data_IF_819323342398
#
_entry.id   IF_819323342398
#
_cell.length_a   1.000
_cell.length_b   1.000
_cell.length_c   1.000
_cell.angle_alpha   90.00
_cell.angle_beta   90.00
_cell.angle_gamma   90.00
#
_symmetry.space_group_name_H-M   'P 1'
#
loop_
_entity.id
_entity.type
_entity.pdbx_description
1 polymer ?
#
# COMPACT_ATOMS: atom_id res chain seq x y z
N UNK A 1 75.34 -24.99 -32.47
CA UNK A 1 75.53 -24.41 -33.85
C UNK A 1 75.10 -23.38 -34.90
N UNK A 2 75.45 -21.73 -34.51
CA UNK A 2 75.06 -21.10 -35.81
C UNK A 2 73.99 -20.24 -35.39
N UNK A 3 73.63 -19.14 -34.68
CA UNK A 3 74.09 -17.95 -34.84
C UNK A 3 73.41 -16.55 -35.70
N UNK A 4 73.37 -15.74 -35.43
CA UNK A 4 73.13 -14.43 -35.88
C UNK A 4 71.96 -13.84 -37.11
N UNK A 5 71.25 -13.18 -36.83
CA UNK A 5 71.43 -12.02 -36.96
C UNK A 5 70.47 -10.95 -36.61
N UNK A 6 70.44 -9.56 -36.37
CA UNK A 6 70.45 -8.11 -36.40
C UNK A 6 69.79 -7.65 -37.22
N UNK A 7 69.07 -6.59 -37.64
CA UNK A 7 68.91 -5.59 -38.07
C UNK A 7 67.76 -4.62 -37.89
N UNK A 8 68.27 -3.70 -37.04
CA UNK A 8 67.55 -2.32 -37.24
C UNK A 8 66.90 -1.23 -38.69
N UNK A 9 66.12 -0.71 -38.07
CA UNK A 9 65.47 0.90 -38.83
C UNK A 9 64.20 0.22 -39.65
N UNK A 10 63.42 1.02 -39.79
CA UNK A 10 63.22 2.67 -39.29
C UNK A 10 61.46 2.80 -38.89
N UNK A 11 61.71 4.04 -38.55
CA UNK A 11 60.50 4.84 -38.34
C UNK A 11 59.87 5.40 -39.45
N UNK A 12 58.58 5.45 -38.99
CA UNK A 12 58.08 6.81 -40.48
C UNK A 12 56.54 7.06 -39.39
N UNK A 13 56.94 8.38 -38.97
CA UNK A 13 55.41 8.76 -38.60
C UNK A 13 54.74 9.44 -39.89
N UNK A 14 52.93 9.21 -39.58
CA UNK A 14 52.19 9.81 -40.66
C UNK A 14 50.94 9.72 -39.28
N UNK A 15 50.41 10.80 -38.78
CA UNK A 15 49.21 11.10 -39.21
C UNK A 15 48.38 10.84 -38.71
N UNK A 16 47.27 11.78 -37.24
CA UNK A 16 46.42 11.62 -36.96
C UNK A 16 45.44 11.77 -37.32
N UNK A 17 44.26 10.95 -37.25
CA UNK A 17 42.63 11.23 -37.01
C UNK A 17 42.40 10.75 -35.57
N UNK A 18 42.07 12.10 -35.27
CA UNK A 18 41.19 12.05 -33.77
C UNK A 18 39.60 11.27 -34.19
N UNK A 19 39.57 10.26 -33.95
CA UNK A 19 38.01 9.88 -33.45
C UNK A 19 37.29 10.27 -32.51
N UNK A 20 36.47 10.86 -32.35
CA UNK A 20 35.89 11.38 -31.58
C UNK A 20 34.89 10.41 -31.12
N UNK A 21 34.89 9.25 -30.06
CA UNK A 21 34.05 8.52 -29.43
C UNK A 21 32.96 9.61 -28.98
N UNK A 22 32.02 9.93 -29.59
CA UNK A 22 30.67 10.03 -28.89
C UNK A 22 30.16 8.44 -28.03
N UNK A 23 31.10 8.88 -26.87
CA UNK A 23 29.72 8.15 -25.39
C UNK A 23 28.27 8.65 -25.68
N UNK A 24 27.65 7.95 -26.11
CA UNK A 24 25.83 8.07 -26.02
C UNK A 24 26.10 7.66 -24.55
N UNK A 25 25.92 8.61 -23.29
CA UNK A 25 25.23 8.27 -21.70
C UNK A 25 24.24 8.21 -22.48
N UNK A 26 23.75 6.92 -22.71
CA UNK A 26 22.13 6.55 -22.62
C UNK A 26 22.52 6.21 -20.85
N UNK A 27 21.68 7.49 -20.43
CA UNK A 27 21.01 7.68 -18.98
C UNK A 27 20.45 6.24 -18.71
N UNK A 28 20.78 5.23 -18.10
CA UNK A 28 20.05 3.93 -17.66
C UNK A 28 18.96 4.70 -16.59
N UNK A 29 17.58 4.87 -17.26
CA UNK A 29 16.56 5.16 -16.06
C UNK A 29 16.87 3.99 -14.91
N UNK A 30 17.07 4.62 -13.84
CA UNK A 30 16.69 3.86 -12.52
C UNK A 30 15.69 2.74 -12.70
N UNK A 31 15.71 1.80 -12.74
CA UNK A 31 14.82 0.88 -12.80
C UNK A 31 14.01 0.52 -11.41
N UNK A 32 12.93 1.62 -12.06
CA UNK A 32 11.67 2.03 -10.17
C UNK A 32 11.31 0.52 -9.51
N UNK A 33 12.18 0.83 -8.08
CA UNK A 33 12.20 -0.31 -8.06
C UNK A 33 10.95 -0.46 -7.07
N UNK A 34 10.14 -1.97 -7.38
CA UNK A 34 9.12 -2.36 -6.89
C UNK A 34 9.20 -2.33 -5.30
N UNK A 35 7.83 -1.66 -5.04
CA UNK A 35 7.86 -2.28 -3.46
C UNK A 35 6.86 -3.25 -3.29
N UNK A 36 7.06 -4.55 -2.42
CA UNK A 36 6.16 -5.07 -2.16
C UNK A 36 5.05 -4.96 -1.38
N UNK A 37 4.05 -6.03 -1.81
CA UNK A 37 2.52 -5.58 -1.30
C UNK A 37 2.96 -5.35 0.43
N UNK A 38 3.17 -6.41 1.09
CA UNK A 38 3.39 -6.24 2.07
C UNK A 38 3.95 -5.23 2.84
N UNK A 39 5.19 -4.67 2.20
CA UNK A 39 6.07 -3.66 2.66
C UNK A 39 5.45 -2.30 2.31
N UNK A 40 4.45 -2.27 1.47
CA UNK A 40 3.57 -1.12 1.03
C UNK A 40 2.83 -0.54 1.83
N UNK A 41 1.99 -1.52 2.66
CA UNK A 41 0.64 -1.59 3.72
C UNK A 41 1.13 -0.12 4.40
N UNK A 42 0.21 0.57 4.47
CA UNK A 42 0.20 1.52 5.53
C UNK A 42 -1.21 1.48 6.51
N UNK A 43 -2.08 0.67 6.00
CA UNK A 43 -2.85 0.11 6.75
C UNK A 43 -4.06 -0.78 5.73
N UNK A 44 -4.41 -1.83 7.31
CA UNK A 44 -6.00 -2.80 6.26
C UNK A 44 -6.94 -2.25 6.41
N UNK A 45 -7.72 -2.42 6.07
CA UNK A 45 -9.32 -1.81 6.44
C UNK A 45 -9.86 -2.94 6.49
N UNK A 46 -10.58 -3.38 8.08
CA UNK A 46 -11.52 -4.28 8.26
C UNK A 46 -12.77 -3.93 8.36
N UNK A 47 -13.86 -4.11 7.57
CA UNK A 47 -15.11 -3.89 7.44
C UNK A 47 -15.77 -4.61 8.53
N UNK A 48 -16.71 -3.86 9.10
CA UNK A 48 -18.11 -4.13 10.10
C UNK A 48 -19.18 -3.53 9.91
N UNK A 49 -20.09 -3.80 10.42
CA UNK A 49 -21.82 -3.10 10.60
C UNK A 49 -21.87 -2.42 11.61
N UNK A 50 -21.17 -3.48 12.78
CA UNK A 50 -21.09 -2.83 14.01
C UNK A 50 -20.15 -2.62 14.74
N UNK A 51 -19.09 -1.48 14.83
CA UNK A 51 -17.91 -0.97 15.27
C UNK A 51 -17.48 -2.01 16.99
N UNK A 52 -18.73 -1.95 17.80
CA UNK A 52 -17.90 -2.17 19.41
C UNK A 52 -18.17 -3.96 18.98
N UNK A 53 -19.25 -4.50 18.04
CA UNK A 53 -18.77 -5.59 17.87
C UNK A 53 -17.92 -5.99 17.34
N UNK A 54 -16.82 -5.12 16.41
CA UNK A 54 -15.64 -5.63 15.71
C UNK A 54 -14.91 -5.28 16.39
N UNK A 55 -14.86 -4.81 17.37
CA UNK A 55 -13.56 -4.27 18.08
C UNK A 55 -13.94 -5.80 19.45
N UNK A 56 -14.99 -6.20 19.61
CA UNK A 56 -15.04 -7.15 20.63
C UNK A 56 -14.53 -8.50 19.88
N UNK A 57 -14.52 -8.53 18.73
CA UNK A 57 -14.58 -10.10 17.96
C UNK A 57 -12.94 -10.21 18.06
N UNK A 58 -12.35 -8.86 16.95
CA UNK A 58 -10.73 -8.80 17.21
C UNK A 58 -10.27 -8.69 18.39
N UNK A 59 -10.35 -8.47 19.21
CA UNK A 59 -9.85 -8.52 20.90
C UNK A 59 -9.88 -9.92 21.38
N UNK A 60 -10.97 -10.66 20.66
CA UNK A 60 -11.40 -12.21 21.16
C UNK A 60 -10.40 -13.05 20.38
N UNK A 61 -10.17 -12.71 19.40
CA UNK A 61 -9.19 -13.62 18.48
C UNK A 61 -7.89 -13.45 18.60
N UNK A 62 -7.48 -12.19 18.99
CA UNK A 62 -6.02 -11.44 18.60
C UNK A 62 -4.96 -11.64 20.42
N UNK A 63 -6.26 -11.16 21.41
CA UNK A 63 -5.66 -10.67 22.64
C UNK A 63 -6.05 -9.37 22.32
N UNK A 64 -5.89 -8.59 21.45
CA UNK A 64 -5.49 -6.67 21.95
C UNK A 64 -6.91 -6.26 21.53
N UNK A 65 -7.18 -5.35 22.41
CA UNK A 65 -8.27 -4.44 22.19
C UNK A 65 -8.21 -3.85 21.12
N UNK A 66 -8.76 -3.37 20.45
CA UNK A 66 -8.67 -1.95 19.45
C UNK A 66 -8.94 -0.61 19.57
N UNK A 67 -8.53 0.57 20.17
CA UNK A 67 -8.63 1.50 20.59
C UNK A 67 -9.16 2.62 19.69
N UNK A 68 -10.67 2.95 20.03
CA UNK A 68 -11.47 4.24 19.25
C UNK A 68 -10.23 5.31 18.58
N UNK A 69 -10.54 5.56 17.42
CA UNK A 69 -10.00 5.79 16.47
C UNK A 69 -10.31 7.61 16.71
N UNK A 70 -11.83 7.37 15.97
CA UNK A 70 -12.65 8.54 16.12
C UNK A 70 -13.65 8.59 14.82
N UNK A 71 -13.79 9.81 14.11
CA UNK A 71 -15.39 9.77 13.26
C UNK A 71 -14.11 10.34 12.00
N UNK A 72 -14.95 9.96 10.96
CA UNK A 72 -14.59 10.75 9.69
C UNK A 72 -15.84 11.64 9.37
N UNK A 73 -15.67 12.89 9.33
CA UNK A 73 -16.56 13.92 8.66
C UNK A 73 -16.83 14.21 7.61
N UNK A 74 -17.96 13.77 7.48
CA UNK A 74 -18.72 13.17 5.90
C UNK A 74 -18.47 12.47 5.01
N UNK A 75 -17.74 11.39 5.68
CA UNK A 75 -17.67 9.97 4.75
C UNK A 75 -18.95 9.34 5.47
N UNK A 76 -19.36 9.39 6.83
CA UNK A 76 -20.52 8.26 7.46
C UNK A 76 -20.06 7.22 8.10
N UNK A 77 -18.64 6.92 8.43
CA UNK A 77 -17.76 6.03 8.96
C UNK A 77 -17.13 6.42 10.33
N UNK A 78 -16.63 5.71 11.52
CA UNK A 78 -15.74 5.84 12.33
C UNK A 78 -15.49 4.81 12.34
N UNK A 79 -14.14 4.22 13.18
CA UNK A 79 -13.19 3.55 13.23
C UNK A 79 -12.79 3.48 14.65
N UNK A 80 -12.10 2.10 14.82
CA UNK A 80 -10.84 1.45 15.80
C UNK A 80 -9.69 1.17 15.16
N UNK A 81 -8.17 1.23 16.34
CA UNK A 81 -6.91 0.76 15.56
C UNK A 81 -6.48 -0.30 16.34
N UNK A 82 -5.74 -0.55 15.69
CA UNK A 82 -4.32 -1.90 16.06
C UNK A 82 -3.12 -1.27 15.39
N UNK A 83 -2.50 -1.80 16.18
CA UNK A 83 -0.83 -1.58 15.20
C UNK A 83 -0.53 -2.88 14.92
N UNK A 84 0.03 -3.27 13.71
CA UNK A 84 0.15 -4.36 13.85
C UNK A 84 2.23 -4.39 13.21
N UNK A 85 3.09 -3.17 14.12
CA UNK A 85 4.24 -2.70 13.85
C UNK A 85 4.46 -2.24 12.96
N UNK A 86 5.97 -1.56 12.73
CA UNK A 86 6.50 -0.98 12.13
C UNK A 86 5.57 0.68 12.17
N UNK A 87 5.18 0.86 11.13
CA UNK A 87 4.52 1.66 10.49
C UNK A 87 3.02 1.03 9.88
N UNK A 88 2.33 -0.01 10.33
CA UNK A 88 1.70 -0.28 9.68
C UNK A 88 0.00 -0.51 10.83
N UNK A 89 -1.06 -0.36 10.42
CA UNK A 89 -1.90 -0.66 11.84
C UNK A 89 -3.29 -1.35 11.06
N UNK A 90 -4.25 -2.08 11.70
CA UNK A 90 -5.90 -2.76 11.59
C UNK A 90 -6.42 -1.64 11.89
N UNK A 91 -7.27 -0.69 10.68
CA UNK A 91 -8.67 0.08 10.98
C UNK A 91 -9.44 -1.16 10.57
N UNK A 92 -10.77 -1.09 12.35
CA UNK A 92 -11.46 -1.60 11.82
C UNK A 92 -12.74 -0.43 11.63
N UNK A 93 -13.50 -0.61 10.97
CA UNK A 93 -14.11 0.53 9.67
C UNK A 93 -15.55 0.38 10.21
N UNK A 94 -16.70 1.34 10.32
CA UNK A 94 -18.05 0.84 10.72
C UNK A 94 -18.15 2.53 10.26
N UNK A 95 -19.81 2.15 9.81
CA UNK A 95 -20.81 3.21 9.74
C UNK A 95 -20.70 3.88 11.47
N UNK A 96 -21.41 5.27 11.06
CA UNK A 96 -21.33 6.30 12.03
C UNK A 96 -22.57 6.52 12.35
N UNK A 97 -23.46 5.94 13.61
CA UNK A 97 -24.55 6.36 13.62
C UNK A 97 -24.57 8.19 14.31
N UNK A 98 -24.06 8.43 14.04
CA UNK A 98 -24.49 10.17 14.34
C UNK A 98 -24.18 11.25 13.22
N UNK A 99 -24.13 10.34 12.06
CA UNK A 99 -23.57 11.17 11.12
C UNK A 99 -24.78 10.77 9.84
N UNK A 100 -25.75 11.40 9.35
CA UNK A 100 -26.87 11.00 8.36
C UNK A 100 -26.59 10.43 7.63
N UNK A 101 -25.68 11.10 6.69
CA UNK A 101 -25.17 10.63 5.49
C UNK A 101 -24.35 9.37 5.85
N UNK A 102 -24.02 8.63 4.33
CA UNK A 102 -22.99 7.97 4.12
C UNK A 102 -22.40 7.40 2.66
N UNK A 103 -21.33 8.03 2.71
CA UNK A 103 -20.37 8.69 1.71
C UNK A 103 -19.64 7.69 1.11
N UNK A 104 -19.06 6.25 2.42
CA UNK A 104 -17.87 5.69 2.18
C UNK A 104 -18.51 4.80 0.69
N UNK A 105 -17.41 4.72 -0.38
CA UNK A 105 -17.09 3.67 -1.57
C UNK A 105 -17.58 2.53 -1.10
N UNK A 106 -17.13 1.78 0.06
CA UNK A 106 -17.55 0.40 0.09
C UNK A 106 -18.50 0.30 1.07
N UNK A 107 -19.92 -0.26 1.04
CA UNK A 107 -21.33 -0.47 1.63
C UNK A 107 -20.83 -1.41 2.59
N UNK A 108 -20.25 -1.07 4.30
CA UNK A 108 -19.93 -1.75 5.11
C UNK A 108 -21.30 -2.02 6.18
N UNK A 109 -22.07 -1.37 6.12
CA UNK A 109 -23.45 -1.40 7.14
C UNK A 109 -24.40 -3.07 7.00
N UNK A 110 -24.52 -3.77 6.03
CA UNK A 110 -24.92 -4.79 5.33
C UNK A 110 -24.28 -5.98 5.52
N UNK A 111 -22.35 -5.72 6.36
CA UNK A 111 -21.84 -7.11 6.20
C UNK A 111 -22.20 -7.75 7.62
N UNK A 112 -22.38 -9.15 7.40
CA UNK A 112 -22.68 -9.99 8.44
C UNK A 112 -21.58 -10.18 9.08
N UNK A 113 -20.39 -10.59 8.52
CA UNK A 113 -19.27 -11.09 9.40
C UNK A 113 -18.13 -9.70 9.03
N UNK A 114 -17.43 -9.49 10.29
CA UNK A 114 -15.61 -9.07 9.75
C UNK A 114 -15.08 -9.55 8.29
N UNK A 115 -14.81 -8.41 7.52
CA UNK A 115 -13.82 -8.70 6.25
C UNK A 115 -12.89 -7.76 5.91
N UNK A 116 -11.86 -8.08 5.62
CA UNK A 116 -10.90 -7.46 5.03
C UNK A 116 -11.73 -6.78 3.50
N UNK A 117 -11.91 -5.25 3.46
CA UNK A 117 -12.73 -5.02 2.08
C UNK A 117 -11.74 -4.06 1.53
N UNK A 118 -10.22 -3.43 2.20
CA UNK A 118 -9.73 -2.69 1.30
C UNK A 118 -8.17 -2.17 1.90
N UNK A 119 -7.29 -1.89 1.15
CA UNK A 119 -5.95 -1.62 2.01
C UNK A 119 -5.45 -0.20 1.63
N UNK A 120 -4.84 0.41 2.34
CA UNK A 120 -3.80 1.83 2.11
C UNK A 120 -2.48 1.42 2.07
N UNK A 121 -1.99 1.83 0.33
CA UNK A 121 -0.81 2.11 0.44
C UNK A 121 0.26 3.03 0.66
N UNK A 122 1.10 3.12 1.65
CA UNK A 122 1.73 4.68 1.74
C UNK A 122 2.92 5.00 0.81
N UNK A 123 2.69 6.09 0.75
CA UNK A 123 3.66 7.22 -0.42
C UNK A 123 4.17 8.41 0.60
N UNK A 124 5.41 8.82 0.19
CA UNK A 124 6.21 9.92 0.56
C UNK A 124 5.89 10.80 -0.57
N UNK A 125 4.93 10.33 -1.36
CA UNK A 125 5.17 11.65 -2.41
C UNK A 125 3.51 11.42 -3.16
N UNK A 126 2.50 11.91 -2.43
CA UNK A 126 1.12 11.45 -3.46
C UNK A 126 1.22 12.36 -4.86
N UNK A 127 2.05 12.98 -5.22
CA UNK A 127 2.07 13.85 -6.51
C UNK A 127 2.49 12.90 -7.34
N UNK A 128 3.61 12.45 -6.93
CA UNK A 128 4.27 11.67 -7.90
C UNK A 128 3.58 10.39 -8.48
N UNK A 129 2.92 9.69 -7.13
CA UNK A 129 1.91 7.99 -7.30
C UNK A 129 0.91 8.49 -8.15
N UNK A 130 -0.04 10.00 -8.19
CA UNK A 130 -1.19 10.36 -8.76
C UNK A 130 -0.27 10.28 -10.27
N UNK A 131 0.43 10.99 -10.88
CA UNK A 131 1.28 11.02 -12.07
C UNK A 131 1.64 9.41 -12.49
N UNK A 132 2.62 8.75 -11.90
CA UNK A 132 2.34 7.19 -12.23
C UNK A 132 0.83 6.64 -12.61
N UNK A 133 0.05 6.85 -11.26
CA UNK A 133 -0.97 5.68 -11.99
C UNK A 133 -1.78 6.35 -13.78
N UNK A 134 -1.46 7.93 -13.69
CA UNK A 134 -2.10 8.28 -14.81
C UNK A 134 -1.29 7.69 -15.70
N UNK A 135 -0.15 7.94 -15.64
CA UNK A 135 1.11 7.58 -16.62
C UNK A 135 0.51 5.63 -17.23
N UNK A 136 0.50 4.82 -16.35
CA UNK A 136 -0.17 3.31 -16.23
C UNK A 136 -1.56 3.20 -16.66
N UNK A 137 -2.23 4.36 -17.34
CA UNK A 137 -3.61 4.58 -17.78
C UNK A 137 -4.90 4.53 -16.70
N UNK A 138 -4.42 4.62 -15.32
CA UNK A 138 -5.96 4.74 -14.27
C UNK A 138 -6.06 5.82 -14.62
N UNK A 139 -7.71 5.90 -14.31
CA UNK A 139 -8.20 7.24 -13.40
C UNK A 139 -8.09 7.16 -12.34
N UNK A 140 -7.84 8.22 -11.61
CA UNK A 140 -7.50 8.32 -10.28
C UNK A 140 -8.63 9.36 -9.55
N UNK A 141 -8.99 9.08 -8.48
CA UNK A 141 -9.78 10.48 -7.30
C UNK A 141 -8.78 10.75 -6.25
N UNK A 142 -8.78 12.05 -6.60
CA UNK A 142 -7.81 13.03 -5.91
C UNK A 142 -6.58 13.36 -6.79
N UNK A 143 -5.59 13.44 -6.05
CA UNK A 143 -5.23 13.64 -4.18
C UNK A 143 -6.26 14.54 -3.25
N UNK A 144 -6.83 13.97 -1.93
CA UNK A 144 -7.86 14.80 -1.21
C UNK A 144 -7.13 14.66 0.16
N UNK A 145 -7.20 16.03 0.23
CA UNK A 145 -7.10 16.21 2.26
C UNK A 145 -8.22 15.17 2.84
N UNK A 146 -7.48 14.93 3.93
CA UNK A 146 -8.26 14.22 4.99
C UNK A 146 -7.81 14.69 6.55
N UNK A 147 -8.77 15.01 7.25
CA UNK A 147 -8.03 15.09 8.45
C UNK A 147 -9.14 14.48 9.28
N UNK A 148 -8.75 13.71 11.02
CA UNK A 148 -9.49 13.17 11.99
C UNK A 148 -9.30 13.87 13.39
N UNK A 149 -10.19 14.00 14.09
CA UNK A 149 -9.69 14.53 15.74
C UNK A 149 -9.54 13.00 16.06
N UNK A 150 -8.65 12.96 17.09
CA UNK A 150 -8.44 12.06 17.99
C UNK A 150 -9.35 12.21 19.54
N UNK A 151 -9.30 11.19 20.02
CA UNK A 151 -10.20 11.27 21.64
C UNK A 151 -9.12 12.18 22.53
N UNK A 152 -8.08 12.13 22.28
CA UNK A 152 -7.22 12.92 23.37
C UNK A 152 -7.36 14.91 22.37
N UNK A 153 -7.61 15.05 21.03
CA UNK A 153 -8.11 16.48 20.85
C UNK A 153 -6.80 16.48 19.90
N UNK A 154 -6.31 15.94 19.29
CA UNK A 154 -4.95 16.04 18.33
C UNK A 154 -5.46 15.53 17.21
N UNK A 155 -5.41 16.32 15.85
CA UNK A 155 -5.97 16.36 14.92
C UNK A 155 -4.70 15.65 13.79
N UNK A 156 -5.27 14.46 13.58
CA UNK A 156 -4.26 14.33 12.02
C UNK A 156 -5.11 14.12 10.97
N UNK A 157 -3.57 14.30 10.16
CA UNK A 157 -4.18 15.35 8.47
C UNK A 157 -2.57 14.33 7.77
N UNK A 158 -3.92 13.88 6.57
CA UNK A 158 -3.23 13.19 5.46
C UNK A 158 -3.62 13.62 4.47
N UNK A 159 -2.94 12.87 3.13
CA UNK A 159 -3.57 13.18 1.59
C UNK A 159 -4.06 12.01 0.95
N UNK A 160 -5.18 11.48 -0.05
CA UNK A 160 -5.51 10.32 -0.23
C UNK A 160 -5.94 10.36 -1.37
N UNK A 161 -5.28 9.34 -2.45
CA UNK A 161 -5.22 9.34 -3.83
C UNK A 161 -6.26 7.54 -3.46
N UNK A 162 -7.37 7.42 -4.74
CA UNK A 162 -7.71 6.67 -5.07
C UNK A 162 -7.47 6.35 -6.60
N UNK A 163 -7.55 4.78 -6.49
CA UNK A 163 -7.45 4.54 -8.25
C UNK A 163 -8.53 3.67 -8.83
N UNK A 164 -9.68 3.94 -9.67
CA UNK A 164 -10.58 3.41 -9.84
C UNK A 164 -9.96 2.23 -11.00
N UNK A 165 -10.77 1.23 -10.46
CA UNK A 165 -10.74 -0.02 -11.45
C UNK A 165 -11.70 -0.56 -11.21
N UNK A 166 -11.48 -1.84 -11.90
CA UNK A 166 -12.88 -3.28 -11.90
C UNK A 166 -12.60 -3.75 -11.37
N UNK A 167 -11.68 -4.17 -10.65
CA UNK A 167 -11.30 -5.41 -10.16
C UNK A 167 -11.96 -5.85 -8.31
N UNK A 168 -12.41 -5.24 -7.71
CA UNK A 168 -13.41 -5.20 -6.11
C UNK A 168 -14.76 -6.16 -7.49
N UNK A 169 -15.11 -6.43 -6.50
CA UNK A 169 -15.96 -7.71 -6.29
C UNK A 169 -16.50 -7.90 -4.74
N UNK A 170 -18.10 -7.47 -4.62
CA UNK A 170 -18.74 -7.60 -3.29
C UNK A 170 -18.32 -6.98 -2.25
N UNK A 171 -18.03 -5.69 -1.96
CA UNK A 171 -17.39 -4.77 -1.05
C UNK A 171 -15.65 -5.19 -0.80
N UNK A 172 -14.93 -5.92 -1.78
CA UNK A 172 -13.76 -6.26 -1.95
C UNK A 172 -12.96 -5.47 -2.83
N UNK A 173 -11.91 -4.43 -2.20
CA UNK A 173 -10.61 -3.95 -3.54
C UNK A 173 -9.64 -4.24 -3.25
N UNK A 174 -9.39 -5.21 -4.11
CA UNK A 174 -7.49 -5.05 -4.30
C UNK A 174 -6.52 -4.78 -4.28
N UNK A 175 -6.78 -3.84 -5.28
CA UNK A 175 -6.35 -2.44 -5.47
C UNK A 175 -5.90 -1.31 -4.73
N UNK A 176 -4.95 -0.51 -3.94
CA UNK A 176 -4.94 0.51 -2.67
C UNK A 176 -5.82 1.63 -3.74
N UNK A 177 -5.94 2.22 -2.39
CA UNK A 177 -5.55 3.90 -2.18
C UNK A 177 -4.36 4.24 -1.73
N UNK A 178 -3.68 4.88 -2.33
CA UNK A 178 -2.67 5.49 -1.99
C UNK A 178 -2.64 6.83 -0.50
N UNK A 179 -1.96 6.78 0.58
CA UNK A 179 -2.07 7.80 1.65
C UNK A 179 -0.61 8.33 2.08
N UNK A 180 -0.68 9.44 2.33
CA UNK A 180 0.73 10.46 2.57
C UNK A 180 0.65 11.35 3.91
N UNK A 181 0.72 11.00 4.91
CA UNK A 181 1.03 11.75 6.25
C UNK A 181 1.54 12.93 6.45
N UNK A 182 0.88 14.08 6.75
CA UNK A 182 1.65 15.17 7.08
C UNK A 182 2.47 15.17 7.78
N UNK A 183 3.62 15.77 7.56
CA UNK A 183 4.41 15.39 8.75
C UNK A 183 4.71 16.06 10.09
N UNK A 184 3.65 16.49 10.36
CA UNK A 184 3.01 17.28 11.89
C UNK A 184 2.24 16.11 12.16
N UNK A 185 1.82 14.96 11.63
CA UNK A 185 0.88 14.46 11.91
C UNK A 185 1.63 12.87 12.30
N UNK A 186 1.20 12.03 14.38
CA UNK A 186 2.03 11.41 14.48
C UNK A 186 1.07 9.90 13.52
N UNK A 187 1.72 9.21 13.24
CA UNK A 187 1.31 7.76 12.33
C UNK A 187 0.64 7.21 13.50
N UNK A 188 -0.81 6.44 13.14
CA UNK A 188 -1.51 5.64 13.75
C UNK A 188 -0.89 4.81 14.92
N UNK A 189 0.19 3.80 13.76
CA UNK A 189 0.50 2.74 14.51
C UNK A 189 1.40 3.45 15.56
N UNK A 190 1.97 4.46 15.76
CA UNK A 190 2.30 4.85 16.82
C UNK A 190 1.62 4.66 18.47
N UNK A 191 0.89 5.17 18.54
CA UNK A 191 -0.28 5.59 19.29
C UNK A 191 -1.59 4.21 19.55
N UNK A 192 -1.61 3.35 18.59
CA UNK A 192 -2.50 2.52 18.62
C UNK A 192 -2.00 1.39 19.67
N UNK A 193 -2.95 0.29 20.50
CA UNK A 193 -2.76 -0.61 21.04
C UNK A 193 -1.62 -1.47 20.04
N UNK A 194 -0.18 -2.19 21.14
CA UNK A 194 0.38 -3.21 20.25
C UNK A 194 0.05 -4.26 21.04
N UNK A 195 0.95 -5.38 20.09
CA UNK A 195 0.88 -6.86 20.57
C UNK A 195 0.37 -7.51 18.86
N UNK A 196 0.08 -7.23 18.11
CA UNK A 196 0.36 -7.91 16.79
C UNK A 196 1.05 -7.17 16.01
N UNK A 197 1.39 -8.26 14.98
CA UNK A 197 2.92 -7.74 13.74
C UNK A 197 1.72 -8.39 12.42
N UNK A 198 2.02 -7.60 11.51
CA UNK A 198 1.82 -8.10 10.10
C UNK A 198 2.78 -9.37 9.80
N UNK A 199 2.39 -10.43 9.52
CA UNK A 199 3.30 -11.43 9.20
C UNK A 199 3.03 -11.31 7.73
N UNK A 200 2.11 -11.36 6.98
CA UNK A 200 1.80 -11.69 5.35
C UNK A 200 0.09 -11.04 4.92
N UNK A 201 0.21 -10.77 3.79
CA UNK A 201 -0.68 -9.94 3.21
C UNK A 201 -0.68 -10.27 1.83
N UNK A 202 -2.00 -10.80 1.39
CA UNK A 202 -1.89 -11.51 0.33
C UNK A 202 -2.99 -11.53 -0.51
N UNK A 203 -3.58 -11.40 -1.79
CA UNK A 203 -4.53 -11.29 -2.49
C UNK A 203 -4.94 -12.38 -3.14
N UNK A 204 -6.27 -12.99 -3.13
CA UNK A 204 -6.69 -13.53 -4.24
C UNK A 204 -8.25 -13.26 -5.18
N UNK A 205 -7.68 -13.36 -6.14
CA UNK A 205 -8.48 -12.47 -7.51
C UNK A 205 -8.75 -13.88 -8.78
N UNK A 206 -9.98 -14.06 -9.35
CA UNK A 206 -10.38 -14.89 -10.18
C UNK A 206 -9.66 -14.46 -11.68
N UNK A 207 -8.98 -12.75 -11.68
CA UNK A 207 -7.82 -12.80 -12.86
C UNK A 207 -7.12 -12.11 -12.21
N UNK A 208 -5.94 -12.77 -11.56
CA UNK A 208 -4.26 -12.77 -10.94
C UNK A 208 -3.35 -12.12 -11.83
N UNK A 209 -3.52 -12.23 -13.13
CA UNK A 209 -2.36 -11.70 -13.70
C UNK A 209 -2.99 -10.28 -14.05
N UNK A 210 -4.10 -9.81 -14.43
CA UNK A 210 -4.86 -8.31 -14.56
C UNK A 210 -4.24 -7.32 -13.03
N UNK A 211 -4.35 -8.07 -12.51
CA UNK A 211 -4.16 -7.73 -10.74
C UNK A 211 -2.89 -7.67 -10.54
N UNK A 212 -1.99 -8.60 -10.65
CA UNK A 212 -0.10 -8.27 -10.63
C UNK A 212 -0.14 -7.37 -11.24
N UNK A 213 -0.82 -7.17 -12.73
CA UNK A 213 -0.33 -6.02 -13.81
C UNK A 213 -0.57 -4.79 -13.37
N UNK A 214 -1.65 -4.33 -13.20
CA UNK A 214 -2.40 -3.10 -12.30
C UNK A 214 -1.59 -2.74 -11.16
N UNK A 215 -1.02 -3.46 -9.98
CA UNK A 215 -0.24 -3.33 -8.87
C UNK A 215 0.93 -3.09 -9.23
N UNK A 216 1.95 -3.79 -10.27
CA UNK A 216 3.20 -3.09 -10.66
C UNK A 216 2.76 -2.31 -11.97
N UNK A 217 1.93 -1.62 -12.21
CA UNK A 217 2.03 -0.09 -13.16
C UNK A 217 1.67 0.64 -11.85
N UNK A 218 1.61 0.65 -10.34
CA UNK A 218 1.44 1.19 -9.33
C UNK A 218 2.39 1.37 -8.42
N UNK A 219 3.87 0.72 -9.09
CA UNK A 219 5.13 0.53 -7.92
C UNK A 219 5.26 -0.12 -6.96
N UNK A 220 4.01 -1.44 -7.08
CA UNK A 220 3.81 -2.56 -6.33
C UNK A 220 4.10 -4.07 -6.96
N UNK A 221 4.83 -4.86 -6.05
CA UNK A 221 5.09 -6.12 -6.51
C UNK A 221 4.28 -6.69 -5.55
N UNK A 222 3.47 -7.78 -5.88
CA UNK A 222 2.46 -8.74 -5.18
C UNK A 222 2.44 -10.22 -5.52
N UNK A 223 2.11 -11.20 -4.78
CA UNK A 223 2.15 -12.14 -5.03
C UNK A 223 0.26 -12.20 -5.43
N UNK A 224 -0.52 -12.96 -6.31
CA UNK A 224 -1.80 -12.58 -6.13
C UNK A 224 -2.28 -14.29 -6.74
N UNK A 225 -3.12 -15.02 -5.45
CA UNK A 225 -3.47 -16.38 -5.97
C UNK A 225 -4.88 -16.43 -6.88
N UNK A 226 -4.25 -17.65 -7.65
CA UNK A 226 -5.22 -17.29 -8.35
C UNK A 226 -7.23 -18.25 -7.63
N UNK A 227 -8.01 -17.46 -7.32
CA UNK A 227 -9.65 -18.22 -6.49
C UNK A 227 -10.67 -17.87 -7.39
N UNK A 228 -12.21 -17.88 -6.84
CA UNK A 228 -13.38 -18.18 -7.31
C UNK A 228 -13.68 -16.45 -6.99
N UNK A 229 -13.51 -16.18 -6.04
CA UNK A 229 -13.59 -14.78 -5.15
C UNK A 229 -12.52 -14.11 -5.42
N UNK A 230 -13.25 -12.45 -4.90
CA UNK A 230 -11.60 -11.24 -4.59
C UNK A 230 -11.77 -11.44 -2.89
N UNK A 231 -10.32 -11.97 -2.73
CA UNK A 231 -10.10 -11.50 -1.27
C UNK A 231 -8.93 -11.07 -0.74
N UNK A 232 -9.02 -10.40 0.50
CA UNK A 232 -7.80 -10.04 0.57
C UNK A 232 -7.66 -10.73 2.11
N UNK A 233 -6.57 -11.30 2.29
CA UNK A 233 -6.03 -11.99 3.73
C UNK A 233 -4.57 -11.52 4.27
N UNK A 234 -4.53 -11.63 5.21
CA UNK A 234 -4.00 -10.99 6.36
C UNK A 234 -3.51 -11.85 7.28
N UNK A 235 -2.28 -12.46 7.63
CA UNK A 235 -1.74 -13.48 8.87
C UNK A 235 -1.12 -12.76 9.53
N UNK A 236 -1.46 -12.03 10.89
CA UNK A 236 -1.40 -11.81 12.05
C UNK A 236 -0.39 -12.58 12.64
N UNK A 237 0.82 -12.18 13.30
CA UNK A 237 1.25 -12.84 14.76
C UNK A 237 0.77 -11.83 15.75
N UNK A 238 -0.02 -12.86 16.67
CA UNK A 238 -0.76 -11.71 18.38
C UNK A 238 -0.44 -12.84 19.26
N UNK A 239 -0.75 -12.41 20.82
CA UNK A 239 -0.77 -13.09 21.50
C UNK A 239 -1.49 -14.19 21.77
N UNK A 240 -2.03 -14.62 21.35
CA UNK A 240 -3.37 -15.92 20.82
C UNK A 240 -2.54 -16.78 20.02
N UNK A 241 -1.50 -16.72 19.04
CA UNK A 241 -0.87 -17.20 18.36
C UNK A 241 -1.19 -16.38 16.77
N UNK A 242 -0.65 -16.96 15.63
CA UNK A 242 -1.31 -16.51 14.45
C UNK A 242 -2.89 -16.67 14.56
N UNK A 243 -3.32 -15.59 13.49
CA UNK A 243 -4.41 -15.29 13.24
C UNK A 243 -4.69 -14.90 11.96
N UNK A 244 -5.41 -15.18 10.84
CA UNK A 244 -5.87 -14.98 9.64
C UNK A 244 -6.90 -14.25 9.60
N UNK A 245 -7.19 -12.86 9.31
CA UNK A 245 -7.68 -12.41 8.60
C UNK A 245 -8.70 -12.26 6.85
N UNK A 246 -9.61 -11.93 6.64
CA UNK A 246 -10.30 -12.31 5.16
C UNK A 246 -11.14 -11.42 4.95
#
# INVERSE_FOLDING_TARGET
>A
MQTLGLTRRKLLHLGGAAGAAFLLGGTMSAAEQLVTAHAAVDHLLLGVSDLDRGIAEIERITGVKAAIGGSHPGVGTRNALISLGGKQYLEIIAPDPTQAAYNFHIDVRTLIQPRLITWAALTTDIGATAKQARESGYQIFGPRDGSRERPDGKVLKWKTLGVLTKFGFQSVEPIPFFIEWASDSAHPSQDSPKGCELEAFEIEHPNPVSVIGALKGLGIEAEVRQGKNVRLMATLKTPKGNVELS
#
